data_IF_440729298244
#
_entry.id   IF_440729298244
#
_cell.length_a   1.000
_cell.length_b   1.000
_cell.length_c   1.000
_cell.angle_alpha   90.00
_cell.angle_beta   90.00
_cell.angle_gamma   90.00
#
_symmetry.space_group_name_H-M   'P 1'
#
loop_
_entity.id
_entity.type
_entity.pdbx_description
1 polymer ?
#
# COMPACT_ATOMS: atom_id res chain seq x y z
N UNK A 1 -4.53 -23.74 16.89
CA UNK A 1 -5.28 -23.00 15.62
C UNK A 1 -5.27 -22.68 15.74
N UNK A 2 -4.54 -22.96 15.87
CA UNK A 2 -5.08 -21.90 15.54
C UNK A 2 -5.37 -21.42 15.20
N UNK A 3 -5.68 -21.95 15.90
CA UNK A 3 -5.68 -20.77 15.47
C UNK A 3 -5.96 -20.06 15.19
N UNK A 4 -5.31 -20.73 15.13
CA UNK A 4 -6.05 -20.27 15.03
C UNK A 4 -5.70 -19.18 14.31
N UNK A 5 -5.82 -19.59 15.03
CA UNK A 5 -6.61 -19.12 14.01
C UNK A 5 -6.36 -18.71 14.28
N UNK A 6 -6.15 -18.81 13.87
CA UNK A 6 -6.95 -18.11 13.59
C UNK A 6 -7.52 -17.19 13.82
N UNK A 7 -6.71 -17.45 13.95
CA UNK A 7 -7.02 -17.10 13.49
C UNK A 7 -7.54 -16.47 13.36
N UNK A 8 -7.52 -16.47 13.52
CA UNK A 8 -7.95 -16.01 13.37
C UNK A 8 -8.44 -15.17 13.20
N UNK A 9 -8.11 -15.60 13.37
CA UNK A 9 -8.61 -15.06 13.03
C UNK A 9 -8.62 -14.42 13.24
N UNK A 10 -8.78 -13.91 13.19
CA UNK A 10 -9.32 -13.32 13.08
C UNK A 10 -9.84 -12.64 13.11
N UNK A 11 -9.40 -12.61 13.38
CA UNK A 11 -9.38 -11.84 13.08
C UNK A 11 -9.76 -11.46 13.92
N UNK A 12 -9.92 -10.82 13.11
CA UNK A 12 -9.98 -10.86 12.94
C UNK A 12 -10.43 -9.75 12.86
N UNK A 13 -10.28 -9.99 13.09
CA UNK A 13 -11.09 -8.82 13.16
C UNK A 13 -11.10 -8.41 13.04
N UNK A 14 -10.31 -8.59 13.16
CA UNK A 14 -10.73 -7.48 13.74
C UNK A 14 -11.33 -7.36 12.06
N UNK A 15 -11.95 -6.53 12.83
CA UNK A 15 -13.22 -5.85 11.60
C UNK A 15 -12.60 -4.63 10.65
N UNK A 16 -11.24 -4.39 10.94
CA UNK A 16 -10.32 -3.63 10.20
C UNK A 16 -9.76 -4.51 9.83
N UNK A 17 -9.59 -4.10 8.34
CA UNK A 17 -8.54 -4.47 7.07
C UNK A 17 -7.36 -3.52 6.99
N UNK A 18 -6.28 -4.16 6.98
CA UNK A 18 -5.24 -3.22 6.65
C UNK A 18 -5.09 -3.50 5.36
N UNK A 19 -4.13 -2.13 4.67
CA UNK A 19 -4.33 -2.07 3.04
C UNK A 19 -3.07 -3.07 2.59
N UNK A 20 -2.40 -3.62 3.83
CA UNK A 20 -1.43 -4.37 3.61
C UNK A 20 -1.21 -5.91 3.88
N UNK A 21 -0.83 -6.74 3.42
CA UNK A 21 -0.78 -8.25 3.46
C UNK A 21 0.95 -8.93 3.82
N UNK A 22 1.38 -9.06 4.62
CA UNK A 22 2.73 -9.72 5.24
C UNK A 22 2.68 -11.13 4.80
N UNK A 23 4.06 -11.35 3.76
CA UNK A 23 4.14 -12.63 3.37
C UNK A 23 6.16 -12.85 3.75
N UNK A 24 6.27 -14.33 3.29
CA UNK A 24 7.62 -14.19 3.53
C UNK A 24 8.33 -13.50 2.52
N UNK A 25 9.20 -12.72 2.73
CA UNK A 25 10.35 -12.51 2.67
C UNK A 25 9.71 -10.47 1.88
N UNK A 26 8.38 -10.09 2.26
CA UNK A 26 7.79 -8.67 2.28
C UNK A 26 6.55 -8.63 2.73
N UNK A 27 5.75 -7.66 1.78
CA UNK A 27 4.06 -6.83 1.61
C UNK A 27 3.86 -6.55 0.36
N UNK A 28 2.43 -7.26 0.39
CA UNK A 28 1.93 -6.28 -0.76
C UNK A 28 1.20 -5.24 -0.26
N UNK A 29 1.02 -4.07 -1.08
CA UNK A 29 -0.39 -3.39 -0.62
C UNK A 29 -0.85 -2.97 -1.18
N UNK A 30 -2.17 -2.96 -1.14
CA UNK A 30 -3.28 -2.36 -2.40
C UNK A 30 -3.54 -1.23 -1.99
N UNK A 31 -3.30 -0.01 -3.29
CA UNK A 31 -3.03 1.12 -3.63
C UNK A 31 -4.52 2.07 -3.91
N UNK A 32 -4.85 3.15 -4.01
CA UNK A 32 -5.71 3.72 -4.98
C UNK A 32 -4.99 4.64 -5.07
N UNK A 33 -4.71 5.25 -6.53
CA UNK A 33 -3.83 6.36 -6.73
C UNK A 33 -5.05 7.29 -7.11
N UNK A 34 -4.91 8.51 -7.56
CA UNK A 34 -4.89 10.08 -7.74
C UNK A 34 -4.03 10.35 -8.88
N UNK A 35 -4.24 10.36 -10.14
CA UNK A 35 -2.77 11.16 -10.55
C UNK A 35 -3.16 12.55 -10.94
N UNK A 36 -2.27 13.43 -11.13
CA UNK A 36 -2.50 14.82 -11.28
C UNK A 36 -2.70 15.64 -10.40
N UNK A 37 -2.04 14.90 -8.79
CA UNK A 37 -3.21 14.88 -7.83
C UNK A 37 -2.25 16.71 -7.22
N UNK A 38 -1.06 16.93 -8.04
CA UNK A 38 -0.88 18.73 -7.38
C UNK A 38 0.33 18.50 -6.81
N UNK A 39 0.74 16.82 -6.28
CA UNK A 39 1.78 16.83 -5.15
C UNK A 39 2.16 15.23 -5.38
N UNK A 40 2.99 14.52 -5.30
CA UNK A 40 3.32 13.14 -4.47
C UNK A 40 2.88 13.03 -2.90
N UNK A 41 2.19 12.31 -2.45
CA UNK A 41 2.19 11.86 -1.35
C UNK A 41 1.07 10.82 -0.74
N UNK A 42 1.28 10.59 0.51
CA UNK A 42 0.31 9.46 0.72
C UNK A 42 -0.67 10.01 1.94
N UNK A 43 -1.84 9.74 1.39
CA UNK A 43 -2.71 10.61 2.01
C UNK A 43 -3.74 9.29 2.99
N UNK A 44 -3.28 8.70 3.46
CA UNK A 44 -4.18 7.52 4.48
C UNK A 44 -4.42 6.39 3.95
N UNK A 45 -5.34 5.63 4.86
CA UNK A 45 -6.41 4.76 4.31
C UNK A 45 -7.56 4.53 3.95
N UNK A 46 -8.76 4.02 3.39
CA UNK A 46 -9.72 4.18 2.53
C UNK A 46 -10.55 2.99 2.92
N UNK A 47 -11.62 2.82 3.31
CA UNK A 47 -12.26 1.75 3.02
C UNK A 47 -13.10 1.76 1.52
N UNK A 48 -13.35 0.71 1.08
CA UNK A 48 -13.91 1.07 -0.53
C UNK A 48 -15.23 0.07 0.12
N UNK A 49 -15.82 0.41 -0.95
CA UNK A 49 -17.41 -0.27 -0.97
C UNK A 49 -17.82 -1.77 -0.54
N UNK A 50 -16.81 -2.29 -1.39
CA UNK A 50 -17.16 -3.98 -1.27
C UNK A 50 -16.00 -4.42 0.02
N UNK A 51 -15.59 -3.28 0.98
CA UNK A 51 -15.29 -3.66 2.36
C UNK A 51 -13.48 -3.73 2.68
N UNK A 52 -12.95 -3.71 1.13
CA UNK A 52 -11.27 -3.78 0.91
C UNK A 52 -11.17 -2.13 1.42
N UNK A 53 -9.90 -2.65 2.10
CA UNK A 53 -9.18 -1.40 2.67
C UNK A 53 -8.29 -0.92 1.56
N UNK A 54 -7.67 0.18 1.01
CA UNK A 54 -6.81 0.33 0.07
C UNK A 54 -5.69 1.67 0.36
N UNK A 55 -4.36 1.75 0.38
CA UNK A 55 -3.74 2.96 0.91
C UNK A 55 -3.90 4.29 -0.17
N UNK A 56 -4.75 5.68 -0.21
CA UNK A 56 -4.56 6.62 -0.63
C UNK A 56 -3.10 7.31 -1.07
N UNK A 57 -2.91 7.42 -2.62
CA UNK A 57 -1.63 7.75 -2.74
C UNK A 57 -1.99 8.76 -3.74
N UNK A 58 -1.65 10.03 -3.99
CA UNK A 58 -1.55 11.08 -4.58
C UNK A 58 -0.15 11.01 -5.47
N UNK A 59 -0.07 11.51 -7.37
CA UNK A 59 0.80 11.17 -7.73
C UNK A 59 0.90 13.19 -8.41
N UNK A 60 1.88 13.40 -9.12
CA UNK A 60 1.81 14.43 -9.96
C UNK A 60 1.76 14.10 -11.27
N UNK A 61 2.19 12.71 -11.63
CA UNK A 61 2.36 11.98 -12.96
C UNK A 61 1.00 11.99 -13.49
N UNK A 62 1.18 11.69 -14.66
CA UNK A 62 -0.58 11.80 -15.40
C UNK A 62 -0.30 10.01 -15.52
N UNK A 63 -1.62 9.21 -16.05
CA UNK A 63 -1.84 8.26 -16.04
C UNK A 63 -1.67 7.42 -17.49
N UNK A 64 -0.39 7.83 -17.95
CA UNK A 64 -0.03 7.23 -19.21
C UNK A 64 1.06 7.00 -19.10
N UNK A 65 1.54 5.82 -20.26
CA UNK A 65 2.74 5.66 -20.83
C UNK A 65 3.81 5.24 -19.07
N UNK A 66 3.05 4.68 -18.48
CA UNK A 66 3.30 3.95 -16.83
C UNK A 66 3.89 4.91 -15.85
N UNK A 67 4.40 6.20 -16.16
CA UNK A 67 4.34 7.55 -15.51
C UNK A 67 3.48 7.47 -13.96
N UNK A 68 2.78 7.30 -13.98
CA UNK A 68 2.01 7.34 -12.55
C UNK A 68 2.64 5.73 -12.21
N UNK A 69 2.59 4.70 -12.63
CA UNK A 69 3.20 3.74 -12.29
C UNK A 69 4.43 4.02 -11.30
N UNK A 70 5.71 4.19 -12.41
CA UNK A 70 6.46 4.85 -11.93
C UNK A 70 7.01 5.44 -10.62
N UNK A 71 5.65 6.39 -10.85
CA UNK A 71 5.69 7.30 -9.83
C UNK A 71 5.09 6.85 -8.45
N UNK A 72 4.34 6.16 -8.48
CA UNK A 72 3.92 5.18 -7.39
C UNK A 72 4.61 4.42 -6.55
N UNK A 73 5.62 3.82 -7.44
CA UNK A 73 7.05 2.80 -6.54
C UNK A 73 8.04 3.23 -6.14
N UNK A 74 8.06 4.65 -7.13
CA UNK A 74 9.25 5.74 -6.25
C UNK A 74 8.94 6.24 -5.07
N UNK A 75 7.49 6.72 -5.06
CA UNK A 75 7.09 7.42 -3.84
C UNK A 75 7.12 6.59 -2.87
N UNK A 76 6.47 5.24 -2.60
CA UNK A 76 6.35 4.30 -2.29
C UNK A 76 7.84 4.34 -1.54
N UNK A 77 8.60 3.49 -2.47
CA UNK A 77 10.10 3.36 -2.20
C UNK A 77 11.15 4.55 -1.41
N UNK A 78 10.38 5.52 -1.58
CA UNK A 78 11.55 6.87 -1.07
C UNK A 78 10.63 6.77 0.56
N UNK A 79 9.69 6.75 0.61
CA UNK A 79 8.39 6.89 2.10
C UNK A 79 9.18 5.52 2.52
N UNK A 80 9.32 4.78 2.42
CA UNK A 80 9.83 3.10 3.14
C UNK A 80 11.44 3.30 3.21
N UNK A 81 12.07 3.91 2.36
CA UNK A 81 13.73 4.21 2.65
C UNK A 81 13.98 3.36 1.92
N UNK A 82 13.53 2.88 1.09
CA UNK A 82 14.14 1.53 0.28
C UNK A 82 14.65 1.69 -0.95
N UNK A 83 15.43 1.18 -1.70
CA UNK A 83 15.85 1.43 -2.97
C UNK A 83 14.29 0.85 -3.61
N UNK A 84 14.46 1.45 -5.45
CA UNK A 84 13.36 1.69 -5.93
C UNK A 84 13.07 0.04 -6.84
N UNK A 85 14.25 -0.89 -6.22
CA UNK A 85 14.50 -2.21 -7.06
C UNK A 85 13.45 -3.11 -5.78
N UNK A 86 12.90 -2.61 -4.76
CA UNK A 86 12.53 -3.29 -3.69
C UNK A 86 11.14 -3.21 -3.90
N UNK A 87 10.57 -2.09 -4.55
CA UNK A 87 9.30 -2.52 -4.69
C UNK A 87 8.47 -2.31 -6.36
N UNK A 88 7.64 -3.13 -6.38
CA UNK A 88 7.11 -3.84 -7.99
C UNK A 88 6.45 -3.92 -7.88
N UNK A 89 4.97 -3.42 -9.28
CA UNK A 89 3.99 -3.12 -9.34
C UNK A 89 3.29 -4.18 -9.54
N UNK A 90 2.75 -5.29 -9.09
CA UNK A 90 2.21 -6.50 -8.92
C UNK A 90 0.79 -6.42 -10.33
N UNK A 91 -0.09 -5.60 -10.48
CA UNK A 91 -1.40 -5.62 -11.28
C UNK A 91 -1.71 -3.87 -10.82
N UNK A 92 -3.14 -3.96 -12.02
CA UNK A 92 -3.32 -2.45 -11.96
C UNK A 92 -2.71 -1.46 -12.37
N UNK A 93 -1.92 -2.11 -13.90
CA UNK A 93 -1.05 -1.18 -14.22
C UNK A 93 -1.97 0.14 -15.22
N UNK A 94 -3.14 -0.75 -15.58
CA UNK A 94 -3.86 1.02 -16.67
C UNK A 94 -5.11 0.96 -15.31
N UNK A 95 -5.27 0.84 -14.09
CA UNK A 95 -6.31 0.76 -13.06
C UNK A 95 -6.07 2.27 -12.09
N UNK A 96 -6.45 3.04 -11.22
CA UNK A 96 -6.29 3.53 -10.24
C UNK A 96 -5.91 2.61 -9.27
N UNK A 97 -6.54 1.41 -8.88
CA UNK A 97 -6.77 0.50 -7.95
C UNK A 97 -5.38 -0.24 -8.67
N UNK A 98 -4.24 -0.38 -7.69
CA UNK A 98 -3.25 -1.01 -7.91
C UNK A 98 -2.33 -1.84 -6.98
N UNK A 99 -2.05 -3.04 -7.14
CA UNK A 99 -1.06 -3.91 -6.37
C UNK A 99 0.36 -3.82 -6.29
N UNK A 100 1.55 -3.42 -4.88
CA UNK A 100 2.60 -3.66 -5.29
C UNK A 100 3.05 -4.57 -4.41
N UNK A 101 4.25 -4.99 -4.49
CA UNK A 101 5.01 -5.70 -3.44
C UNK A 101 6.55 -4.81 -3.11
N UNK A 102 6.36 -5.22 -2.26
CA UNK A 102 7.74 -4.43 -1.32
C UNK A 102 8.21 -5.80 -0.78
N UNK A 103 10.06 -5.87 -0.99
CA UNK A 103 10.78 -6.51 -0.74
C UNK A 103 11.09 -6.12 0.72
N UNK A 104 11.20 -6.52 1.68
CA UNK A 104 12.28 -6.85 3.00
C UNK A 104 11.75 -7.31 4.08
N UNK A 105 11.73 -6.69 5.14
CA UNK A 105 11.25 -7.58 6.41
C UNK A 105 9.66 -6.99 6.82
N UNK A 106 9.11 -8.57 6.56
CA UNK A 106 7.26 -8.12 6.62
C UNK A 106 6.94 -6.94 7.89
N UNK A 107 7.65 -7.96 8.80
CA UNK A 107 7.21 -6.81 9.94
C UNK A 107 7.76 -5.50 10.18
N UNK A 108 8.96 -4.97 9.50
CA UNK A 108 9.16 -4.19 9.63
C UNK A 108 8.22 -3.49 8.89
N UNK A 109 8.11 -3.64 7.97
CA UNK A 109 7.52 -3.04 6.46
C UNK A 109 5.95 -2.64 7.17
N UNK A 110 5.33 -3.38 7.81
CA UNK A 110 3.73 -3.52 7.71
C UNK A 110 4.01 -2.78 8.98
N UNK A 111 4.90 -2.17 10.01
CA UNK A 111 5.17 -1.33 11.13
C UNK A 111 5.41 0.32 10.19
N UNK A 112 6.42 0.06 9.59
CA UNK A 112 6.48 1.55 8.41
C UNK A 112 5.29 1.60 7.72
N UNK A 113 4.28 0.73 7.12
CA UNK A 113 3.77 1.31 6.74
C UNK A 113 2.17 1.84 7.22
N UNK A 114 2.30 1.42 8.82
CA UNK A 114 1.16 1.51 9.93
C UNK A 114 1.85 2.75 10.19
N UNK A 115 2.88 3.24 10.51
CA UNK A 115 3.18 4.85 11.04
C UNK A 115 2.85 5.57 9.39
N UNK A 116 3.29 5.78 8.86
CA UNK A 116 2.87 6.49 7.07
C UNK A 116 1.43 6.60 7.16
N UNK A 117 0.62 5.78 7.75
CA UNK A 117 -0.90 6.08 7.12
C UNK A 117 -1.70 6.60 8.51
N UNK A 118 -0.93 6.38 9.54
CA UNK A 118 -1.67 7.01 10.79
C UNK A 118 -0.79 8.16 11.49
N UNK A 119 0.20 8.79 10.91
CA UNK A 119 0.51 10.23 10.93
C UNK A 119 -0.16 11.16 10.46
N UNK A 120 -1.34 11.64 10.86
CA UNK A 120 -1.90 12.95 10.45
C UNK A 120 -1.58 14.35 10.95
N UNK A 121 -1.74 14.55 9.38
CA UNK A 121 -1.01 16.23 9.76
C UNK A 121 -2.46 16.83 10.67
N UNK A 122 -2.31 17.06 11.46
CA UNK A 122 -3.29 17.59 12.79
C UNK A 122 -3.92 18.91 11.89
#
# INVERSE_FOLDING_TARGET
>A
MAVPTDDRTNARTDARTDPWRTSTGGVSVALRVTPRGGRDGIDGVETLADGRSVMKVRVRAIAEGGEANRAVTALLAKALGLPKARVRLLSGATSRLKQVAVDGDPDGLAEALHALTSAKPA
#
